data_IF_373789980229
#
_entry.id   IF_373789980229
#
_cell.length_a   1.000
_cell.length_b   1.000
_cell.length_c   1.000
_cell.angle_alpha   90.00
_cell.angle_beta   90.00
_cell.angle_gamma   90.00
#
_symmetry.space_group_name_H-M   'P 1'
#
loop_
_entity.id
_entity.type
_entity.pdbx_description
1 polymer ?
#
# COMPACT_ATOMS: atom_id res chain seq x y z
N UNK A 1 -25.91 -0.14 6.73
CA UNK A 1 -24.47 -0.44 6.39
C UNK A 1 -24.03 -2.15 7.31
N UNK A 2 -23.68 -3.09 6.44
CA UNK A 2 -23.39 -4.08 7.58
C UNK A 2 -21.90 -3.59 8.40
N UNK A 3 -21.95 -3.71 9.37
CA UNK A 3 -20.10 -3.28 10.50
C UNK A 3 -19.77 -4.90 9.88
N UNK A 4 -18.86 -4.45 9.34
CA UNK A 4 -17.05 -5.74 9.11
C UNK A 4 -16.53 -5.60 9.55
N UNK A 5 -16.34 -4.56 10.25
CA UNK A 5 -14.67 -4.51 11.29
C UNK A 5 -14.53 -3.49 12.08
N UNK A 6 -14.95 -2.83 12.41
CA UNK A 6 -15.24 -2.10 14.19
C UNK A 6 -16.17 -2.70 15.39
N UNK A 7 -16.70 -4.33 15.21
CA UNK A 7 -16.51 -4.64 16.02
C UNK A 7 -15.40 -5.58 16.72
N UNK A 8 -14.31 -5.99 15.66
CA UNK A 8 -12.90 -5.91 16.94
C UNK A 8 -11.55 -5.10 16.45
N UNK A 9 -11.63 -4.38 17.60
CA UNK A 9 -10.73 -3.74 17.26
C UNK A 9 -9.34 -4.34 18.01
N UNK A 10 -8.37 -4.50 17.29
CA UNK A 10 -6.89 -4.85 17.90
C UNK A 10 -6.27 -4.31 18.83
N UNK A 11 -5.74 -5.32 20.32
CA UNK A 11 -5.46 -4.22 20.92
C UNK A 11 -3.83 -3.12 20.50
N UNK A 12 -3.76 -2.47 21.15
CA UNK A 12 -2.57 -1.36 20.73
C UNK A 12 -1.44 -1.91 21.00
N UNK A 13 -1.03 -3.05 22.14
CA UNK A 13 0.18 -3.51 22.04
C UNK A 13 0.56 -4.70 20.95
N UNK A 14 -0.87 -5.12 20.36
CA UNK A 14 -1.18 -6.53 19.31
C UNK A 14 0.18 -5.47 17.54
N UNK A 15 -0.55 -4.47 17.70
CA UNK A 15 -0.32 -3.31 17.01
C UNK A 15 1.03 -2.94 16.95
N UNK A 16 1.41 -2.34 17.88
CA UNK A 16 2.99 -2.26 18.16
C UNK A 16 4.31 -3.17 17.91
N UNK A 17 3.44 -4.39 18.35
CA UNK A 17 4.45 -5.67 18.14
C UNK A 17 4.43 -5.52 16.29
N UNK A 18 3.08 -5.87 15.93
CA UNK A 18 3.04 -5.87 14.45
C UNK A 18 4.22 -4.65 13.80
N UNK A 19 4.11 -3.48 13.74
CA UNK A 19 4.68 -2.46 13.41
C UNK A 19 6.28 -2.51 13.30
N UNK A 20 7.19 -3.13 14.58
CA UNK A 20 8.05 -3.64 15.17
C UNK A 20 8.25 -4.68 14.07
N UNK A 21 8.28 -5.50 13.66
CA UNK A 21 7.93 -6.77 13.34
C UNK A 21 8.36 -6.24 11.56
N UNK A 22 7.20 -5.18 11.24
CA UNK A 22 7.27 -4.81 9.65
C UNK A 22 8.98 -4.07 9.58
N UNK A 23 9.26 -2.84 10.76
CA UNK A 23 10.28 -2.51 10.46
C UNK A 23 11.73 -3.66 10.41
N UNK A 24 11.48 -4.71 11.59
CA UNK A 24 12.61 -5.66 11.09
C UNK A 24 12.92 -6.32 9.83
N UNK A 25 11.70 -6.56 9.58
CA UNK A 25 12.05 -6.99 8.06
C UNK A 25 12.24 -5.78 7.12
N UNK A 26 11.93 -4.51 6.64
CA UNK A 26 12.99 -3.93 6.17
C UNK A 26 13.95 -3.57 6.34
N UNK A 27 14.51 -3.42 7.45
CA UNK A 27 15.89 -3.47 7.96
C UNK A 27 16.55 -4.61 7.29
N UNK A 28 15.91 -5.78 7.35
CA UNK A 28 16.85 -6.98 6.83
C UNK A 28 16.74 -6.96 4.91
N UNK A 29 15.79 -6.43 4.38
CA UNK A 29 15.46 -6.17 2.99
C UNK A 29 16.48 -5.17 2.39
N UNK A 30 16.68 -4.06 3.15
CA UNK A 30 17.09 -3.21 3.08
C UNK A 30 19.25 -3.54 2.54
N UNK A 31 19.27 -4.46 3.38
CA UNK A 31 21.16 -5.15 3.05
C UNK A 31 20.92 -6.22 1.99
N UNK A 32 20.13 -6.10 0.97
CA UNK A 32 19.78 -6.96 -0.15
C UNK A 32 19.12 -6.25 -1.25
N UNK A 33 18.68 -5.84 -0.65
CA UNK A 33 17.29 -4.69 -1.94
C UNK A 33 17.92 -3.34 -1.96
N UNK A 34 17.50 -2.57 -3.04
CA UNK A 34 17.68 -1.26 -3.80
C UNK A 34 16.76 -0.47 -4.01
N UNK A 35 16.39 1.07 -3.20
CA UNK A 35 15.16 1.46 -3.16
C UNK A 35 15.12 2.56 -4.55
N UNK A 36 14.51 1.88 -5.21
CA UNK A 36 14.63 3.12 -6.86
C UNK A 36 13.69 4.41 -6.79
N UNK A 37 14.08 4.98 -6.90
CA UNK A 37 13.36 6.81 -7.35
C UNK A 37 12.03 6.54 -8.75
N UNK A 38 10.92 7.29 -8.48
CA UNK A 38 10.22 7.10 -9.83
C UNK A 38 11.11 7.55 -11.12
N UNK A 39 12.05 8.54 -11.02
CA UNK A 39 12.55 8.38 -12.15
C UNK A 39 13.41 7.47 -12.93
N UNK A 40 14.01 6.70 -11.93
CA UNK A 40 14.81 5.40 -12.10
C UNK A 40 14.01 4.18 -12.11
N UNK A 41 12.85 3.78 -11.53
CA UNK A 41 12.04 2.83 -11.80
C UNK A 41 11.18 2.97 -13.60
N UNK A 42 10.62 4.32 -14.12
CA UNK A 42 10.60 4.17 -15.58
C UNK A 42 11.58 4.16 -16.67
N UNK A 43 12.80 4.50 -15.90
CA UNK A 43 14.44 4.27 -17.07
C UNK A 43 14.90 2.80 -16.78
N UNK A 44 14.79 2.31 -15.79
CA UNK A 44 15.29 1.06 -15.56
C UNK A 44 14.88 0.00 -16.52
N UNK A 45 15.80 -0.66 -17.26
CA UNK A 45 15.41 -1.77 -18.51
C UNK A 45 14.36 -2.93 -17.67
N UNK A 46 13.16 -2.78 -18.63
CA UNK A 46 12.01 -3.86 -17.83
C UNK A 46 12.35 -5.54 -18.09
N UNK A 47 12.57 -6.11 -17.56
CA UNK A 47 12.55 -7.57 -18.09
C UNK A 47 11.11 -7.70 -18.50
N UNK A 48 11.17 -8.60 -19.76
CA UNK A 48 10.09 -8.85 -20.44
C UNK A 48 9.57 -10.36 -20.27
N UNK A 49 8.06 -10.33 -20.02
CA UNK A 49 7.45 -11.72 -19.51
C UNK A 49 7.95 -12.74 -20.37
N UNK A 50 8.37 -13.85 -19.64
CA UNK A 50 8.75 -15.03 -20.28
C UNK A 50 10.36 -14.88 -20.04
N UNK A 51 11.15 -13.86 -19.74
CA UNK A 51 13.02 -14.27 -20.36
C UNK A 51 13.61 -14.60 -19.49
N UNK A 52 12.97 -15.16 -18.49
CA UNK A 52 13.32 -16.07 -17.17
C UNK A 52 14.60 -16.98 -17.91
N UNK A 53 13.71 -17.77 -18.64
CA UNK A 53 14.04 -18.91 -19.95
C UNK A 53 15.17 -18.75 -20.55
N UNK A 54 14.93 -17.37 -21.44
CA UNK A 54 16.28 -16.89 -22.73
C UNK A 54 17.63 -16.79 -21.62
N UNK A 55 17.34 -15.74 -20.41
CA UNK A 55 18.00 -15.42 -19.42
C UNK A 55 18.90 -16.94 -19.31
N UNK A 56 17.96 -17.87 -18.61
CA UNK A 56 19.04 -18.81 -18.87
C UNK A 56 19.80 -19.79 -19.35
N UNK A 57 18.66 -19.33 -20.78
CA UNK A 57 19.73 -20.38 -21.96
C UNK A 57 20.68 -19.45 -22.79
N UNK A 58 20.59 -18.34 -22.48
CA UNK A 58 21.81 -17.34 -23.00
C UNK A 58 23.11 -17.27 -21.83
N UNK A 59 22.47 -17.58 -20.34
CA UNK A 59 23.75 -18.10 -19.62
C UNK A 59 25.14 -19.08 -19.82
N UNK A 60 24.06 -20.45 -20.21
CA UNK A 60 24.02 -21.91 -20.06
C UNK A 60 25.05 -21.67 -21.62
N UNK A 61 24.67 -21.10 -22.59
CA UNK A 61 25.41 -20.86 -23.86
C UNK A 61 26.91 -20.20 -23.80
N UNK A 62 26.88 -18.64 -23.26
CA UNK A 62 28.01 -17.88 -22.87
C UNK A 62 29.00 -18.64 -22.16
N UNK A 63 28.43 -19.70 -20.95
CA UNK A 63 29.07 -20.67 -19.98
C UNK A 63 29.93 -21.71 -21.31
N UNK A 64 29.25 -22.26 -21.98
CA UNK A 64 29.78 -23.20 -23.07
C UNK A 64 30.67 -22.90 -23.66
N UNK A 65 30.84 -21.18 -24.27
CA UNK A 65 31.59 -20.92 -25.71
C UNK A 65 32.61 -19.81 -24.83
N UNK A 66 32.78 -20.22 -23.28
CA UNK A 66 33.76 -19.32 -22.41
C UNK A 66 33.61 -17.40 -23.06
N UNK A 67 32.17 -17.28 -23.64
CA UNK A 67 32.52 -16.01 -24.15
C UNK A 67 32.29 -14.95 -22.99
N UNK A 68 33.20 -13.83 -23.11
CA UNK A 68 33.39 -13.11 -22.35
C UNK A 68 33.59 -11.45 -22.66
N UNK A 69 32.64 -11.08 -21.60
CA UNK A 69 32.33 -9.38 -22.52
C UNK A 69 32.97 -8.37 -20.95
N UNK A 70 33.11 -6.77 -21.61
CA UNK A 70 34.09 -6.31 -20.40
C UNK A 70 33.11 -5.22 -19.78
N UNK A 71 33.37 -5.93 -18.49
CA UNK A 71 32.14 -5.16 -17.46
C UNK A 71 31.06 -6.42 -17.27
N UNK A 72 30.71 -7.36 -18.12
CA UNK A 72 29.45 -8.00 -17.98
C UNK A 72 30.19 -9.10 -17.49
N UNK A 73 29.48 -9.91 -16.37
CA UNK A 73 29.57 -11.57 -15.83
C UNK A 73 28.46 -12.77 -15.83
N UNK A 74 28.74 -13.63 -16.76
CA UNK A 74 27.82 -14.86 -16.63
C UNK A 74 27.07 -14.71 -14.92
N UNK A 75 27.92 -15.05 -14.10
CA UNK A 75 27.61 -15.04 -12.99
C UNK A 75 26.79 -14.17 -12.41
N UNK A 76 26.80 -12.90 -12.81
CA UNK A 76 26.57 -11.51 -12.17
C UNK A 76 24.73 -11.62 -12.58
N UNK A 77 24.69 -11.93 -14.22
CA UNK A 77 23.58 -12.24 -14.36
C UNK A 77 22.58 -13.19 -13.92
N UNK A 78 23.25 -14.29 -13.47
CA UNK A 78 22.10 -15.55 -12.88
C UNK A 78 22.16 -14.91 -11.90
N UNK A 79 23.42 -14.35 -10.89
CA UNK A 79 22.64 -13.82 -9.21
C UNK A 79 21.62 -13.48 -9.52
N UNK A 80 21.47 -12.10 -10.47
CA UNK A 80 20.32 -11.03 -10.54
C UNK A 80 19.38 -11.85 -10.74
N UNK A 81 18.77 -12.59 -11.71
CA UNK A 81 17.78 -13.72 -11.73
C UNK A 81 17.21 -14.30 -10.76
N UNK A 82 18.60 -14.86 -9.86
CA UNK A 82 17.96 -15.59 -8.93
C UNK A 82 17.48 -14.70 -7.71
N UNK A 83 17.87 -13.80 -7.63
CA UNK A 83 17.87 -12.23 -6.38
C UNK A 83 16.41 -11.90 -6.90
N UNK A 84 15.91 -11.89 -8.21
CA UNK A 84 14.36 -11.60 -8.45
C UNK A 84 13.59 -12.69 -8.24
N UNK A 85 14.08 -13.61 -8.70
CA UNK A 85 13.35 -14.77 -8.15
C UNK A 85 12.79 -14.96 -6.74
N UNK A 86 13.78 -14.72 -5.83
CA UNK A 86 13.73 -14.95 -4.44
C UNK A 86 12.66 -13.42 -3.71
N UNK A 87 12.99 -12.13 -4.09
CA UNK A 87 11.97 -11.35 -3.80
C UNK A 87 10.82 -11.72 -4.34
N UNK A 88 10.61 -11.63 -5.51
CA UNK A 88 9.22 -11.67 -6.22
C UNK A 88 8.21 -12.29 -5.25
N UNK A 89 8.36 -13.28 -4.08
CA UNK A 89 7.89 -14.21 -3.57
C UNK A 89 7.22 -13.52 -2.03
N UNK A 90 8.47 -12.55 -1.69
CA UNK A 90 8.30 -11.16 -0.76
C UNK A 90 7.39 -10.23 -1.39
N UNK A 91 7.64 -10.22 -2.48
CA UNK A 91 6.68 -8.82 -2.93
C UNK A 91 5.28 -9.57 -3.14
N UNK A 92 5.28 -10.80 -3.78
CA UNK A 92 3.59 -10.78 -3.95
C UNK A 92 3.29 -10.80 -2.23
N UNK A 93 3.77 -11.54 -1.04
CA UNK A 93 3.08 -11.41 0.60
C UNK A 93 3.05 -10.23 0.98
N UNK A 94 3.90 -9.76 0.79
CA UNK A 94 3.89 -8.15 1.44
C UNK A 94 3.15 -7.02 0.59
N UNK A 95 2.62 -6.99 -0.74
CA UNK A 95 1.62 -6.89 -1.61
C UNK A 95 0.29 -6.96 -0.55
N UNK A 96 -0.05 -8.32 -0.79
CA UNK A 96 -1.32 -8.91 0.13
C UNK A 96 -1.43 -8.16 1.04
N UNK A 97 -0.52 -8.65 2.05
CA UNK A 97 -0.46 -7.95 3.51
C UNK A 97 -1.35 -5.98 3.36
N UNK A 98 -0.26 -5.37 2.36
CA UNK A 98 -0.54 -4.02 2.11
C UNK A 98 -1.75 -3.51 1.87
N UNK A 99 -2.20 -4.60 0.97
CA UNK A 99 -3.57 -4.33 0.35
C UNK A 99 -4.96 -5.02 1.32
N UNK A 100 -4.32 -5.57 2.22
CA UNK A 100 -5.76 -6.12 3.33
C UNK A 100 -5.64 -5.20 4.45
N UNK A 101 -4.25 -4.30 5.19
CA UNK A 101 -4.58 -3.30 5.42
C UNK A 101 -5.10 -2.14 4.80
N UNK A 102 -4.54 -1.92 3.87
CA UNK A 102 -5.75 -0.38 3.27
C UNK A 102 -6.93 -0.97 2.91
N UNK A 103 -7.37 -2.06 2.15
CA UNK A 103 -9.15 -2.56 2.66
C UNK A 103 -9.87 -2.04 3.96
N UNK A 104 -9.04 -2.81 5.06
CA UNK A 104 -9.79 -2.69 6.27
C UNK A 104 -9.82 -1.23 6.78
N UNK A 105 -8.90 -0.29 6.60
CA UNK A 105 -8.89 0.61 7.28
C UNK A 105 -9.78 1.60 6.49
N UNK A 106 -9.79 1.53 4.57
CA UNK A 106 -10.63 1.65 3.71
C UNK A 106 -12.00 1.72 3.88
N UNK A 107 -12.72 0.24 5.06
CA UNK A 107 -14.14 -0.33 5.43
C UNK A 107 -14.26 0.43 6.25
N UNK A 108 -13.48 0.41 7.10
CA UNK A 108 -13.84 0.82 8.88
C UNK A 108 -14.02 2.65 8.52
N UNK A 109 -13.15 3.68 7.68
CA UNK A 109 -13.75 4.41 6.88
C UNK A 109 -14.83 5.05 6.64
N UNK A 110 -15.24 3.84 6.15
CA UNK A 110 -16.48 4.41 4.96
C UNK A 110 -17.49 3.50 6.68
N UNK A 111 -17.69 2.38 7.36
CA UNK A 111 -18.39 2.28 8.36
C UNK A 111 -18.92 3.51 9.18
N UNK A 112 -17.46 4.29 9.31
CA UNK A 112 -17.70 5.20 10.34
C UNK A 112 -18.18 6.33 9.98
N UNK A 113 -18.00 6.58 8.77
CA UNK A 113 -18.60 7.46 7.90
C UNK A 113 -20.20 7.38 7.66
N UNK A 114 -21.10 6.56 7.34
CA UNK A 114 -21.92 5.89 6.92
C UNK A 114 -22.63 5.83 8.72
N UNK A 115 -22.23 5.44 9.57
CA UNK A 115 -22.83 5.86 11.11
C UNK A 115 -22.70 7.48 11.48
N UNK A 116 -21.86 8.00 11.34
CA UNK A 116 -21.72 9.61 11.01
C UNK A 116 -22.76 10.14 10.24
N UNK A 117 -23.06 10.27 8.81
CA UNK A 117 -24.28 10.61 8.30
C UNK A 117 -25.57 10.24 8.84
N UNK A 118 -25.65 9.17 9.25
CA UNK A 118 -26.62 8.24 10.00
C UNK A 118 -27.44 9.19 11.06
N UNK A 119 -25.79 9.34 12.08
CA UNK A 119 -26.57 9.81 13.24
C UNK A 119 -26.43 11.69 13.10
N UNK A 120 -25.82 11.80 11.99
CA UNK A 120 -26.00 13.39 12.06
C UNK A 120 -27.28 13.93 11.29
N UNK A 121 -27.79 13.06 10.46
CA UNK A 121 -29.28 12.93 9.97
C UNK A 121 -30.16 13.02 11.31
N UNK A 122 -30.32 12.24 12.09
CA UNK A 122 -31.02 12.07 13.07
C UNK A 122 -31.23 13.05 14.13
N UNK A 123 -29.62 14.09 14.47
CA UNK A 123 -29.62 14.64 15.41
C UNK A 123 -30.10 16.13 14.76
N UNK A 124 -30.09 16.55 13.75
CA UNK A 124 -30.55 17.59 12.66
C UNK A 124 -32.12 17.63 13.37
N UNK A 125 -32.59 16.63 13.01
CA UNK A 125 -34.10 16.43 12.91
C UNK A 125 -34.74 16.91 14.47
N UNK A 126 -33.60 16.40 15.44
CA UNK A 126 -33.88 16.80 17.09
C UNK A 126 -33.51 18.31 17.34
N UNK A 127 -33.09 18.87 16.41
CA UNK A 127 -32.27 20.53 16.94
C UNK A 127 -33.68 20.90 16.93
N UNK A 128 -34.65 21.48 16.82
CA UNK A 128 -35.83 22.24 17.14
C UNK A 128 -36.63 21.97 18.51
N UNK A 129 -36.24 20.49 19.28
CA UNK A 129 -36.58 20.30 20.52
C UNK A 129 -35.58 20.04 21.27
N UNK A 130 -34.59 20.74 21.02
CA UNK A 130 -33.58 20.76 21.89
C UNK A 130 -32.60 21.51 21.61
N UNK A 131 -32.73 23.20 22.20
CA UNK A 131 -32.01 24.09 22.22
C UNK A 131 -30.55 24.23 21.88
N UNK A 132 -29.81 23.49 23.27
CA UNK A 132 -28.36 22.79 23.72
C UNK A 132 -27.63 22.13 22.14
N UNK A 133 -28.75 20.94 22.32
CA UNK A 133 -28.23 20.16 20.63
C UNK A 133 -28.17 20.86 19.63
N UNK A 134 -28.99 22.29 19.07
CA UNK A 134 -28.84 23.29 17.87
C UNK A 134 -27.70 23.73 18.30
N UNK A 135 -27.29 24.32 19.20
CA UNK A 135 -25.93 24.71 19.54
C UNK A 135 -24.90 24.30 18.78
N UNK A 136 -24.91 22.88 19.95
CA UNK A 136 -23.62 21.74 19.66
C UNK A 136 -23.60 21.44 18.26
N UNK A 137 -24.82 20.76 17.23
CA UNK A 137 -24.37 20.40 16.19
C UNK A 137 -23.90 21.39 15.08
N UNK A 138 -23.70 22.60 15.49
CA UNK A 138 -23.85 23.68 14.78
C UNK A 138 -22.59 23.26 13.57
N UNK A 139 -21.14 22.80 14.48
CA UNK A 139 -19.80 22.78 13.60
C UNK A 139 -20.20 21.59 12.62
N UNK A 140 -21.12 20.54 12.93
CA UNK A 140 -21.36 19.57 11.47
C UNK A 140 -22.41 20.40 10.61
N UNK A 141 -23.10 20.81 10.91
CA UNK A 141 -24.27 21.06 9.67
C UNK A 141 -23.00 22.18 8.83
N UNK A 142 -22.24 22.86 9.63
CA UNK A 142 -21.15 23.86 8.58
C UNK A 142 -20.96 23.11 7.60
N UNK A 143 -19.79 22.04 8.49
CA UNK A 143 -19.21 21.04 7.18
C UNK A 143 -20.60 20.83 5.81
N UNK A 144 -21.29 19.78 6.32
CA UNK A 144 -22.42 19.59 5.36
C UNK A 144 -22.96 20.10 4.74
N UNK A 145 -23.50 21.81 5.07
CA UNK A 145 -23.47 22.81 4.04
C UNK A 145 -22.63 22.65 2.41
N UNK A 146 -21.27 22.92 3.27
CA UNK A 146 -20.26 23.02 1.79
C UNK A 146 -20.91 22.09 0.80
N UNK A 147 -22.03 22.27 -0.53
CA UNK A 147 -22.00 21.65 -1.56
C UNK A 147 -20.59 21.70 -2.35
N UNK A 148 -20.94 20.44 -3.57
CA UNK A 148 -19.89 19.94 -4.38
C UNK A 148 -18.66 20.90 -4.22
N UNK A 149 -17.15 20.54 -3.58
CA UNK A 149 -16.12 21.16 -3.38
C UNK A 149 -15.96 21.70 -4.61
N UNK A 150 -15.59 23.00 -4.97
CA UNK A 150 -14.87 23.52 -6.01
C UNK A 150 -13.85 22.81 -6.25
N UNK A 151 -13.39 22.24 -7.13
CA UNK A 151 -11.75 22.08 -7.48
C UNK A 151 -10.68 23.24 -7.72
N UNK A 152 -9.92 23.04 -6.08
CA UNK A 152 -8.69 23.77 -5.60
C UNK A 152 -7.65 24.09 -7.24
N UNK A 153 -8.46 24.98 -7.75
CA UNK A 153 -7.46 24.76 -8.87
C UNK A 153 -5.74 25.38 -8.62
N UNK A 154 -4.72 24.92 -8.98
CA UNK A 154 -3.39 24.55 -8.62
C UNK A 154 -2.50 26.00 -8.56
N UNK A 155 -2.31 26.20 -7.65
CA UNK A 155 -1.22 27.37 -7.20
C UNK A 155 0.07 27.21 -8.13
#
# INVERSE_FOLDING_TARGET
MKNRVGSKLPPLEELAQMEANIKAVRTWVKQYGVDLTSEERQRVLKHRSGGEKVTKLVADLAKEHDVKLPGISVEGMENDAEVAKRFAKLQTESGSLAQTIGDTVLQAESECWWATTAYYTALARMMDTDPKLAAAIQPAIDFFATGKRKPVEPK
#
